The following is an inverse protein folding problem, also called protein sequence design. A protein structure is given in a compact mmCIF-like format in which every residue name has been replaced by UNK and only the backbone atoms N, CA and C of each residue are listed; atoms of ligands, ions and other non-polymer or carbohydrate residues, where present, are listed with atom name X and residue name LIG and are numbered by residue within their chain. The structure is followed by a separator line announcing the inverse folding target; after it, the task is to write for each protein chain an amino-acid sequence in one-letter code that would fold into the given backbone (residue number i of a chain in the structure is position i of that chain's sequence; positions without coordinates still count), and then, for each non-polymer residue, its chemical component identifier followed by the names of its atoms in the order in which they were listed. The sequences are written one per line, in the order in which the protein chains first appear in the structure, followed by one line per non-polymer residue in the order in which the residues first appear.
data_IF_118942179859
#
_entry.id   IF_118942179859
#
_cell.length_a   1.000
_cell.length_b   1.000
_cell.length_c   1.000
_cell.angle_alpha   90.00
_cell.angle_beta   90.00
_cell.angle_gamma   90.00
#
_symmetry.space_group_name_H-M   'P 1'
#
loop_
_entity.id
_entity.type
_entity.pdbx_description
1 polymer ?
#
# COMPACT_ATOMS: atom_id res chain seq x y z
N UNK A 1 -60.76 -16.67 72.20
CA UNK A 1 -60.94 -17.25 70.25
C UNK A 1 -59.72 -15.79 70.06
N UNK A 2 -58.78 -16.10 70.22
CA UNK A 2 -57.89 -15.45 69.60
C UNK A 2 -56.88 -16.23 68.10
N UNK A 3 -56.52 -15.66 67.54
CA UNK A 3 -55.07 -16.06 66.35
C UNK A 3 -55.84 -16.39 65.19
N UNK A 4 -56.07 -15.58 63.70
CA UNK A 4 -55.15 -16.06 62.54
C UNK A 4 -55.58 -14.11 61.97
N UNK A 5 -54.34 -13.37 62.33
CA UNK A 5 -53.84 -12.12 61.37
C UNK A 5 -52.54 -12.15 61.36
N UNK A 6 -51.83 -12.92 61.43
CA UNK A 6 -50.67 -12.55 61.21
C UNK A 6 -49.48 -13.00 60.09
N UNK A 7 -50.67 -14.22 59.75
CA UNK A 7 -50.10 -14.89 58.27
C UNK A 7 -49.94 -14.08 56.95
N UNK A 8 -50.79 -12.73 56.56
CA UNK A 8 -51.34 -12.53 55.90
C UNK A 8 -50.28 -11.29 55.45
N UNK A 9 -49.71 -11.29 56.73
CA UNK A 9 -48.74 -9.66 57.07
C UNK A 9 -47.47 -10.15 56.57
N UNK A 10 -47.16 -11.23 56.60
CA UNK A 10 -45.49 -12.34 56.29
C UNK A 10 -45.71 -12.29 54.50
N UNK A 11 -46.78 -12.75 53.91
CA UNK A 11 -47.08 -13.11 52.66
C UNK A 11 -46.88 -11.87 52.02
N UNK A 12 -47.24 -10.44 52.15
CA UNK A 12 -47.38 -9.62 51.43
C UNK A 12 -46.17 -9.09 51.32
N UNK A 13 -45.32 -8.96 52.40
CA UNK A 13 -43.83 -8.38 52.64
C UNK A 13 -42.84 -9.52 51.96
N UNK A 14 -43.21 -10.61 51.92
CA UNK A 14 -42.09 -11.86 50.78
C UNK A 14 -42.66 -11.60 49.41
N UNK A 15 -43.59 -11.26 49.01
CA UNK A 15 -43.93 -10.48 47.83
C UNK A 15 -43.74 -9.32 47.21
N UNK A 16 -43.53 -8.42 48.13
CA UNK A 16 -43.06 -6.99 47.57
C UNK A 16 -41.60 -6.96 47.67
N UNK A 17 -40.86 -7.99 48.06
CA UNK A 17 -39.51 -8.43 48.25
C UNK A 17 -39.05 -8.90 46.78
N UNK A 18 -39.84 -9.82 46.63
CA UNK A 18 -39.58 -10.67 45.37
C UNK A 18 -39.84 -9.80 44.02
N UNK A 19 -40.88 -9.18 44.03
CA UNK A 19 -40.82 -8.05 42.89
C UNK A 19 -39.47 -6.79 42.87
N UNK A 20 -39.08 -6.28 43.77
CA UNK A 20 -38.08 -5.80 44.21
C UNK A 20 -37.09 -6.06 43.24
N UNK A 21 -36.48 -7.30 44.39
CA UNK A 21 -35.00 -7.76 43.26
C UNK A 21 -35.48 -8.24 42.05
N UNK A 22 -36.88 -8.84 41.34
CA UNK A 22 -37.05 -8.91 40.21
C UNK A 22 -36.83 -7.72 39.21
N UNK A 23 -37.27 -6.44 39.85
CA UNK A 23 -37.13 -5.06 38.66
C UNK A 23 -35.36 -4.69 38.73
N UNK A 24 -34.78 -5.01 40.03
CA UNK A 24 -33.50 -4.64 40.10
C UNK A 24 -32.74 -5.52 38.98
N UNK A 25 -33.39 -6.96 39.10
CA UNK A 25 -32.28 -7.98 38.34
C UNK A 25 -32.40 -7.32 36.62
N UNK A 26 -33.68 -7.30 36.41
CA UNK A 26 -33.90 -7.05 35.18
C UNK A 26 -32.71 -5.69 35.00
N UNK A 27 -33.25 -4.55 35.64
CA UNK A 27 -32.15 -3.26 35.40
C UNK A 27 -30.63 -4.13 35.18
N UNK A 28 -30.48 -4.22 36.01
CA UNK A 28 -28.64 -5.08 35.60
C UNK A 28 -28.08 -5.30 34.59
N UNK A 29 -29.26 -6.34 34.49
CA UNK A 29 -29.17 -7.00 33.17
C UNK A 29 -29.39 -6.14 31.80
N UNK A 30 -29.97 -5.47 31.77
CA UNK A 30 -29.94 -4.26 30.74
C UNK A 30 -28.55 -3.54 30.75
N UNK A 31 -28.68 -3.08 31.64
CA UNK A 31 -27.53 -2.42 31.93
C UNK A 31 -25.80 -3.18 31.27
N UNK A 32 -25.69 -4.60 31.69
CA UNK A 32 -25.14 -5.35 31.61
C UNK A 32 -25.17 -5.86 29.84
N UNK A 33 -26.04 -5.86 29.45
CA UNK A 33 -26.11 -6.01 27.73
C UNK A 33 -25.77 -5.10 26.97
N UNK A 34 -26.68 -3.54 27.51
CA UNK A 34 -26.07 -2.72 26.65
C UNK A 34 -24.62 -1.91 26.90
N UNK A 35 -23.67 -2.22 27.58
CA UNK A 35 -22.36 -1.87 28.01
C UNK A 35 -21.85 -3.01 26.93
N UNK A 36 -21.77 -4.34 26.91
CA UNK A 36 -21.56 -5.47 26.15
C UNK A 36 -21.81 -5.21 24.67
N UNK A 37 -22.79 -4.86 24.21
CA UNK A 37 -23.30 -4.05 22.99
C UNK A 37 -22.05 -2.66 22.20
N UNK A 38 -22.33 -2.11 23.80
CA UNK A 38 -21.48 -0.95 23.42
C UNK A 38 -19.91 -1.20 23.01
N UNK A 39 -19.19 -1.96 24.04
CA UNK A 39 -18.02 -2.60 24.01
C UNK A 39 -17.36 -3.12 22.67
N UNK A 40 -17.98 -4.14 22.26
CA UNK A 40 -18.54 -4.72 21.16
C UNK A 40 -18.70 -4.10 19.94
N UNK A 41 -19.48 -2.93 19.75
CA UNK A 41 -19.08 -2.08 18.34
C UNK A 41 -17.91 -0.86 18.66
N UNK A 42 -17.46 -0.64 19.47
CA UNK A 42 -16.58 0.27 19.97
C UNK A 42 -15.43 -0.68 19.44
N UNK A 43 -14.70 -2.03 20.05
CA UNK A 43 -14.01 -2.82 19.61
C UNK A 43 -14.36 -3.05 17.43
N UNK A 44 -15.52 -3.32 17.38
CA UNK A 44 -15.85 -3.90 15.69
C UNK A 44 -15.13 -2.09 15.11
N UNK A 45 -15.46 -0.52 15.50
CA UNK A 45 -15.34 0.09 14.40
C UNK A 45 -13.42 0.53 14.78
N UNK A 46 -12.79 0.11 15.72
CA UNK A 46 -11.74 0.10 15.87
C UNK A 46 -10.92 -0.90 15.38
N UNK A 47 -11.36 -1.45 14.97
CA UNK A 47 -10.92 -3.34 14.35
C UNK A 47 -10.71 -2.41 12.55
N UNK A 48 -12.40 -2.06 12.03
CA UNK A 48 -11.96 -1.40 10.88
C UNK A 48 -11.63 -0.18 10.78
N UNK A 49 -11.43 0.78 11.84
CA UNK A 49 -10.34 1.98 11.36
C UNK A 49 -9.21 1.71 11.08
N UNK A 50 -8.50 0.47 12.12
CA UNK A 50 -7.37 -0.40 12.05
C UNK A 50 -6.80 -1.03 10.31
N UNK A 51 -7.97 -1.37 9.81
CA UNK A 51 -7.75 -1.77 8.29
C UNK A 51 -8.24 -0.69 6.99
N UNK A 52 -8.66 0.08 7.58
CA UNK A 52 -8.79 1.55 6.41
C UNK A 52 -7.12 2.70 6.69
N UNK A 53 -6.33 2.13 7.65
CA UNK A 53 -5.63 2.81 7.74
C UNK A 53 -4.40 2.64 6.62
N UNK A 54 -3.79 3.23 5.47
CA UNK A 54 -2.40 2.74 4.80
C UNK A 54 -1.43 2.10 6.10
N UNK A 55 -0.78 1.09 5.21
CA UNK A 55 0.23 0.86 5.90
C UNK A 55 1.77 1.68 5.55
N UNK A 56 3.03 1.91 6.56
CA UNK A 56 3.99 2.75 5.78
C UNK A 56 4.64 1.72 4.55
N UNK A 57 5.37 2.19 3.68
CA UNK A 57 6.33 1.19 3.12
C UNK A 57 7.50 1.31 3.63
N UNK A 58 8.34 0.56 3.61
CA UNK A 58 9.36 -0.40 4.04
C UNK A 58 10.58 -0.53 3.09
N UNK A 59 10.41 0.14 2.11
CA UNK A 59 11.13 0.42 0.50
C UNK A 59 10.73 0.78 -0.33
N UNK A 60 10.83 0.85 -1.98
CA UNK A 60 10.93 1.10 -3.13
C UNK A 60 10.50 0.27 -4.03
N UNK A 61 10.51 -1.32 -3.91
CA UNK A 61 10.83 -2.43 -4.32
C UNK A 61 11.86 -2.69 -4.65
N UNK A 62 12.63 -2.13 -4.75
CA UNK A 62 14.51 -2.95 -5.39
C UNK A 62 15.27 -1.84 -4.23
N UNK A 63 16.52 -2.29 -4.73
CA UNK A 63 17.44 -2.11 -3.87
C UNK A 63 18.11 -0.01 -4.11
N UNK A 64 17.59 0.79 -3.65
CA UNK A 64 18.01 2.33 -4.02
C UNK A 64 19.02 2.75 -3.46
N UNK A 65 19.81 3.17 -3.99
CA UNK A 65 21.16 3.93 -3.34
C UNK A 65 22.03 5.10 -4.06
N UNK A 66 22.47 6.33 -3.77
CA UNK A 66 23.24 7.23 -4.46
C UNK A 66 23.92 6.45 -5.93
N UNK A 67 24.37 7.43 -6.99
CA UNK A 67 25.05 7.12 -7.79
C UNK A 67 26.46 7.31 -7.05
N UNK A 68 26.89 5.79 -8.22
CA UNK A 68 28.66 5.53 -7.88
C UNK A 68 29.03 5.83 -9.10
N UNK A 69 29.43 6.63 -9.57
CA UNK A 69 30.57 6.94 -11.13
C UNK A 69 31.20 5.99 -10.98
N UNK A 70 31.98 5.42 -10.01
CA UNK A 70 33.11 4.10 -10.21
C UNK A 70 32.34 2.90 -11.16
N UNK A 71 31.09 2.72 -10.80
CA UNK A 71 30.37 1.26 -11.03
C UNK A 71 29.25 1.47 -11.91
N UNK A 72 28.81 2.74 -11.88
CA UNK A 72 27.90 3.34 -13.01
C UNK A 72 26.45 2.87 -12.52
N UNK A 73 26.17 2.40 -10.72
CA UNK A 73 24.89 2.12 -9.97
C UNK A 73 24.94 3.45 -9.21
N UNK A 74 23.14 2.83 -9.05
CA UNK A 74 22.53 3.68 -8.13
C UNK A 74 21.80 2.67 -7.37
N UNK A 75 22.15 1.66 -6.51
CA UNK A 75 21.57 0.72 -6.17
C UNK A 75 21.48 -0.23 -6.82
N UNK A 76 20.74 -0.94 -7.16
CA UNK A 76 19.96 -1.96 -8.40
C UNK A 76 19.96 -1.37 -9.70
N UNK A 77 20.04 0.29 -9.89
CA UNK A 77 19.36 0.65 -11.17
C UNK A 77 20.85 1.06 -11.86
N UNK A 78 21.21 0.55 -13.24
CA UNK A 78 22.31 0.56 -13.55
C UNK A 78 22.41 1.74 -15.22
N UNK A 79 23.34 2.68 -14.94
CA UNK A 79 23.40 4.02 -15.39
C UNK A 79 23.98 3.57 -17.13
N UNK A 80 23.79 3.38 -18.06
CA UNK A 80 24.71 2.66 -19.20
C UNK A 80 24.07 3.59 -20.70
N UNK A 81 25.00 3.67 -21.24
CA UNK A 81 24.66 3.79 -22.86
C UNK A 81 23.46 3.52 -23.75
N UNK A 82 22.91 2.30 -23.08
CA UNK A 82 21.76 2.01 -23.27
C UNK A 82 20.37 2.82 -23.37
N UNK A 83 19.72 2.52 -24.81
CA UNK A 83 18.52 3.26 -24.52
C UNK A 83 17.33 3.36 -23.65
N UNK A 84 17.30 4.24 -22.67
CA UNK A 84 16.55 3.82 -21.58
C UNK A 84 15.16 4.30 -21.90
N UNK A 85 14.75 4.51 -22.90
CA UNK A 85 13.83 5.19 -23.48
C UNK A 85 12.23 4.69 -23.41
N UNK A 86 11.55 4.58 -22.96
CA UNK A 86 10.15 4.12 -22.54
C UNK A 86 9.66 4.90 -23.60
N UNK A 87 9.20 3.31 -24.86
CA UNK A 87 8.91 3.70 -26.13
C UNK A 87 9.48 4.86 -27.09
N UNK A 88 10.92 5.44 -26.99
CA UNK A 88 11.64 5.48 -27.67
C UNK A 88 11.59 7.02 -27.39
N UNK A 89 10.65 7.77 -26.11
CA UNK A 89 10.22 9.32 -26.27
C UNK A 89 10.89 9.48 -24.88
N UNK A 90 10.80 8.67 -23.88
CA UNK A 90 11.23 9.08 -22.79
C UNK A 90 13.02 8.78 -21.97
N UNK A 91 13.83 9.51 -22.26
CA UNK A 91 14.74 8.87 -21.35
C UNK A 91 15.29 8.99 -20.28
N UNK A 92 14.38 8.33 -19.10
CA UNK A 92 14.51 8.37 -17.96
C UNK A 92 14.63 7.27 -17.35
N UNK A 93 15.23 6.73 -16.66
CA UNK A 93 15.20 5.20 -15.64
C UNK A 93 14.68 5.10 -14.83
N UNK A 94 13.43 6.15 -13.95
CA UNK A 94 12.69 6.26 -13.16
C UNK A 94 11.31 7.56 -14.05
N UNK A 95 10.13 6.84 -14.25
CA UNK A 95 9.31 7.21 -13.98
C UNK A 95 8.36 7.88 -12.95
N UNK A 96 7.78 9.20 -12.81
CA UNK A 96 7.46 9.68 -11.16
C UNK A 96 5.94 9.33 -11.14
N UNK A 97 5.73 9.22 -10.21
CA UNK A 97 4.13 8.89 -9.71
C UNK A 97 3.55 10.14 -10.59
N UNK A 98 2.20 10.35 -10.99
CA UNK A 98 1.19 12.08 -11.69
C UNK A 98 2.40 12.67 -12.86
N UNK A 99 3.45 11.65 -13.15
CA UNK A 99 3.98 12.43 -14.46
C UNK A 99 3.21 12.05 -15.28
N UNK A 100 3.26 12.99 -16.65
CA UNK A 100 2.24 12.71 -18.00
C UNK A 100 2.60 11.67 -18.43
N UNK A 101 1.61 10.43 -18.94
CA UNK A 101 1.71 9.40 -19.21
C UNK A 101 2.68 9.15 -20.56
N UNK A 102 3.57 8.61 -21.12
CA UNK A 102 4.72 8.75 -22.50
C UNK A 102 3.76 8.18 -23.24
N UNK A 103 2.98 7.15 -22.95
CA UNK A 103 1.92 6.13 -24.01
C UNK A 103 0.83 7.31 -24.16
N UNK A 104 0.32 8.26 -23.60
CA UNK A 104 -0.25 9.37 -24.00
C UNK A 104 -0.02 10.89 -24.15
N UNK A 105 1.06 11.09 -25.29
CA UNK A 105 1.60 12.64 -24.98
C UNK A 105 0.39 13.58 -25.37
N UNK A 106 -0.58 13.08 -25.96
CA UNK A 106 -1.57 14.19 -26.31
C UNK A 106 -2.61 14.17 -25.21
N UNK A 107 -2.80 13.89 -24.22
CA UNK A 107 -3.81 13.70 -23.40
C UNK A 107 -3.17 13.97 -22.16
N UNK A 108 -3.31 15.47 -21.50
CA UNK A 108 -2.87 15.95 -20.53
C UNK A 108 -3.51 15.23 -19.68
N UNK A 109 -4.29 14.70 -19.46
CA UNK A 109 -5.46 13.94 -18.15
C UNK A 109 -4.74 12.40 -18.19
N UNK A 110 -4.04 12.30 -18.95
CA UNK A 110 -3.18 10.82 -18.88
C UNK A 110 -2.20 11.33 -17.92
N UNK A 111 -2.60 10.12 -16.86
CA UNK A 111 -1.21 10.59 -15.74
C UNK A 111 -0.50 9.15 -15.28
N UNK A 112 1.41 8.95 -14.96
CA UNK A 112 1.24 7.75 -14.32
C UNK A 112 0.91 7.16 -12.90
N UNK A 113 0.37 6.58 -13.16
CA UNK A 113 -0.34 6.13 -12.03
C UNK A 113 0.55 5.34 -10.55
N UNK A 114 1.46 4.98 -11.29
CA UNK A 114 2.32 3.64 -10.71
C UNK A 114 4.20 4.22 -10.68
N UNK A 115 4.76 4.80 -10.49
CA UNK A 115 6.24 4.74 -10.20
C UNK A 115 6.90 3.71 -11.12
N UNK A 116 7.70 4.13 -12.15
CA UNK A 116 8.15 2.88 -13.16
C UNK A 116 9.28 3.32 -13.15
N UNK A 117 10.01 2.09 -12.60
CA UNK A 117 11.62 2.11 -12.83
C UNK A 117 12.15 0.99 -14.28
N UNK A 118 13.38 1.47 -14.94
CA UNK A 118 13.94 0.89 -15.35
C UNK A 118 15.33 0.26 -14.72
N UNK A 119 15.63 -1.22 -14.54
CA UNK A 119 16.37 -2.14 -14.35
C UNK A 119 16.55 -3.05 -15.14
N UNK A 120 18.29 -3.98 -14.53
CA UNK A 120 18.23 -5.02 -15.41
C UNK A 120 17.75 -5.81 -15.25
N UNK A 121 17.58 -6.77 -15.80
CA UNK A 121 16.71 -8.00 -15.78
C UNK A 121 17.17 -9.30 -14.80
N UNK A 122 16.23 -9.62 -13.96
CA UNK A 122 16.41 -10.55 -13.08
C UNK A 122 16.73 -9.76 -11.57
N UNK A 123 16.29 -8.85 -11.37
CA UNK A 123 16.72 -7.54 -9.80
C UNK A 123 16.05 -8.45 -9.09
N UNK A 124 16.02 -8.54 -8.27
CA UNK A 124 15.37 -9.01 -7.44
C UNK A 124 14.25 -7.61 -6.98
N UNK A 125 12.91 -8.11 -7.10
CA UNK A 125 11.35 -7.44 -6.74
C UNK A 125 11.27 -7.86 -4.74
N UNK A 126 10.80 -6.46 -4.13
CA UNK A 126 11.45 -6.44 -2.81
C UNK A 126 9.34 -6.39 -2.59
N UNK A 127 9.31 -6.57 -1.52
CA UNK A 127 7.75 -6.48 -0.69
C UNK A 127 8.12 -5.04 -0.56
N UNK A 128 7.36 -4.33 -0.92
CA UNK A 128 6.89 -2.80 -0.21
C UNK A 128 6.53 -2.60 1.37
N UNK A 129 5.96 -3.60 1.72
CA UNK A 129 5.10 -3.79 3.38
C UNK A 129 5.35 -4.91 3.86
N UNK A 130 5.22 -5.16 5.21
CA UNK A 130 4.79 -5.95 6.10
C UNK A 130 3.63 -6.45 5.64
N UNK A 131 3.01 -7.38 5.28
CA UNK A 131 1.43 -7.77 5.23
C UNK A 131 1.56 -9.07 4.64
N UNK A 132 0.00 -9.45 4.24
CA UNK A 132 -1.05 -11.03 3.42
C UNK A 132 -0.57 -10.84 2.22
N UNK A 133 -0.27 -11.59 1.20
CA UNK A 133 -0.29 -11.55 -0.06
C UNK A 133 -1.70 -12.13 -0.32
N UNK A 134 -2.24 -10.79 -0.68
CA UNK A 134 -3.78 -10.90 -1.38
C UNK A 134 -4.00 -11.56 -2.81
N UNK A 135 -3.26 -11.46 -3.93
CA UNK A 135 -2.85 -11.77 -5.22
C UNK A 135 -2.06 -11.89 -5.40
N UNK A 136 -1.31 -12.71 -6.63
CA UNK A 136 -0.59 -13.30 -7.07
C UNK A 136 -1.45 -13.53 -8.76
N UNK A 137 -1.35 -12.47 -9.64
CA UNK A 137 -2.07 -12.34 -10.97
C UNK A 137 -1.18 -11.75 -11.75
N UNK A 138 -1.77 -13.07 -12.86
CA UNK A 138 -0.75 -13.08 -14.60
C UNK A 138 -1.51 -11.74 -14.78
N UNK A 139 -0.28 -10.64 -15.57
CA UNK A 139 -0.71 -9.24 -16.26
C UNK A 139 -1.07 -10.31 -17.87
N UNK A 140 -1.75 -9.08 -18.86
CA UNK A 140 -1.55 -9.74 -20.16
C UNK A 140 -0.05 -9.53 -20.76
N UNK A 141 0.53 -9.04 -20.44
CA UNK A 141 2.08 -9.18 -20.45
C UNK A 141 2.86 -10.78 -20.26
N UNK A 142 2.18 -11.29 -19.64
CA UNK A 142 2.56 -12.94 -19.16
C UNK A 142 3.41 -13.05 -17.70
N UNK A 143 3.84 -12.14 -17.57
CA UNK A 143 4.42 -11.45 -15.64
C UNK A 143 3.61 -11.29 -15.18
N UNK A 144 3.74 -11.29 -13.78
CA UNK A 144 2.99 -11.11 -12.97
C UNK A 144 2.65 -9.65 -11.69
N UNK A 145 1.79 -9.24 -11.52
CA UNK A 145 1.12 -8.09 -9.92
C UNK A 145 1.36 -9.20 -9.38
N UNK A 146 2.27 -9.04 -8.13
CA UNK A 146 1.56 -9.42 -6.29
C UNK A 146 1.06 -8.25 -5.41
N UNK A 147 0.19 -8.79 -5.13
CA UNK A 147 -0.69 -7.48 -4.58
C UNK A 147 -0.79 -8.03 -2.80
N UNK A 148 -0.31 -6.79 -1.68
CA UNK A 148 -0.16 -7.04 -1.16
C UNK A 148 -0.96 -6.40 0.22
N UNK A 149 -1.52 -6.49 1.10
CA UNK A 149 -2.47 -5.97 2.05
C UNK A 149 -2.17 -6.22 3.85
N UNK A 150 -2.76 -5.45 4.25
CA UNK A 150 -3.31 -5.70 5.83
C UNK A 150 -3.71 -6.92 5.80
N UNK A 151 -4.96 -7.22 5.19
CA UNK A 151 -5.82 -8.21 5.19
C UNK A 151 -6.44 -7.98 3.60
N UNK A 152 -7.41 -9.23 3.61
CA UNK A 152 -7.90 -9.38 2.34
C UNK A 152 -9.18 -8.03 2.61
N UNK A 153 -9.70 -7.52 3.85
CA UNK A 153 -10.71 -6.62 3.32
C UNK A 153 -10.46 -5.35 3.67
N UNK A 154 -8.68 -5.04 3.45
CA UNK A 154 -8.28 -3.57 3.58
C UNK A 154 -8.59 -3.01 2.16
N UNK A 155 -8.66 -1.49 2.23
CA UNK A 155 -9.33 -0.73 0.91
C UNK A 155 -7.97 -0.07 0.51
N UNK A 156 -6.52 -0.40 0.92
CA UNK A 156 -5.05 -0.58 0.98
C UNK A 156 -4.83 -1.46 -0.10
N UNK A 157 -4.15 -1.73 -1.70
CA UNK A 157 -3.08 -2.56 -2.09
C UNK A 157 -2.30 -2.27 -2.30
N UNK A 158 -0.93 -3.05 -1.80
CA UNK A 158 0.27 -2.44 -2.22
C UNK A 158 1.11 -3.50 -3.54
N UNK A 159 1.18 -2.55 -4.93
CA UNK A 159 1.24 -3.43 -5.79
C UNK A 159 2.68 -3.23 -6.41
N UNK A 160 2.85 -4.46 -6.36
CA UNK A 160 4.30 -4.96 -7.68
C UNK A 160 4.32 -5.36 -8.76
N UNK A 161 4.60 -5.13 -9.75
CA UNK A 161 3.88 -5.29 -11.50
C UNK A 161 4.86 -5.28 -12.76
N UNK A 162 5.21 -6.39 -13.26
CA UNK A 162 6.32 -6.69 -14.12
C UNK A 162 7.18 -8.01 -13.42
N UNK A 163 6.78 -8.74 -12.08
CA UNK A 163 7.76 -9.47 -12.07
C UNK A 163 7.74 -10.83 -12.34
N UNK A 164 8.96 -11.69 -13.04
CA UNK A 164 9.13 -12.94 -13.42
C UNK A 164 9.13 -13.51 -12.09
N UNK A 165 8.99 -14.83 -11.79
CA UNK A 165 9.35 -15.88 -11.42
C UNK A 165 8.80 -15.54 -9.26
N UNK A 166 7.58 -15.69 -9.31
CA UNK A 166 6.80 -15.08 -8.28
C UNK A 166 7.53 -16.45 -7.16
N UNK A 167 8.03 -15.91 -5.80
CA UNK A 167 8.84 -16.79 -5.06
C UNK A 167 7.98 -16.74 -4.09
N UNK A 168 6.36 -16.17 -4.04
CA UNK A 168 5.58 -16.02 -2.93
C UNK A 168 3.77 -16.45 -4.31
N UNK A 169 2.69 -16.65 -2.83
CA UNK A 169 1.43 -17.33 -3.62
C UNK A 169 0.23 -16.57 -2.53
N UNK A 170 -0.79 -16.11 -2.78
CA UNK A 170 -1.99 -16.17 -2.31
C UNK A 170 -2.30 -17.03 -0.88
N UNK A 171 -2.35 -15.87 0.30
CA UNK A 171 -1.82 -16.38 1.37
C UNK A 171 -1.23 -16.28 2.28
N UNK A 172 0.03 -16.41 1.49
CA UNK A 172 1.53 -16.30 2.01
C UNK A 172 1.26 -15.11 3.24
N UNK A 173 2.21 -14.92 4.05
CA UNK A 173 2.38 -13.45 4.63
C UNK A 173 4.06 -13.35 4.66
N UNK A 174 4.13 -11.80 4.11
CA UNK A 174 5.67 -11.13 3.73
C UNK A 174 6.38 -10.15 4.71
N UNK A 175 7.48 -9.87 4.74
CA UNK A 175 8.18 -9.39 5.17
C UNK A 175 8.44 -7.39 4.52
N UNK A 176 8.31 -6.54 4.79
CA UNK A 176 8.80 -5.25 3.80
C UNK A 176 10.29 -5.41 3.30
N UNK A 177 10.61 -5.54 2.02
CA UNK A 177 12.25 -6.08 1.80
C UNK A 177 12.35 -7.27 1.60
N UNK A 178 11.22 -8.12 1.75
CA UNK A 178 11.39 -9.58 1.19
C UNK A 178 11.48 -9.58 0.34
N UNK A 179 12.24 -10.42 -0.70
CA UNK A 179 12.02 -11.14 -2.60
C UNK A 179 11.08 -11.57 -2.66
N UNK A 180 10.22 -10.99 -3.31
CA UNK A 180 9.00 -11.48 -4.13
C UNK A 180 8.95 -12.30 -5.47
N UNK A 181 9.91 -11.85 -5.67
CA UNK A 181 10.18 -12.66 -7.20
C UNK A 181 11.28 -11.83 -8.20
N UNK A 182 11.48 -11.04 -9.37
CA UNK A 182 12.83 -10.85 -10.42
C UNK A 182 11.86 -9.65 -11.33
N UNK A 183 12.49 -8.88 -12.00
CA UNK A 183 12.12 -7.89 -12.82
C UNK A 183 11.71 -8.88 -14.04
N UNK A 184 11.08 -8.49 -14.33
CA UNK A 184 10.49 -8.88 -15.78
C UNK A 184 10.39 -8.75 -17.12
N UNK A 185 11.26 -9.31 -18.42
CA UNK A 185 11.30 -9.08 -19.48
C UNK A 185 10.37 -8.78 -20.62
N UNK A 186 9.13 -8.31 -20.07
CA UNK A 186 7.88 -8.89 -20.91
C UNK A 186 7.54 -7.57 -21.68
N UNK A 187 8.35 -6.20 -21.00
CA UNK A 187 7.52 -5.19 -22.12
C UNK A 187 8.83 -4.96 -23.41
N UNK A 188 8.34 -5.22 -24.16
CA UNK A 188 8.89 -5.67 -25.59
C UNK A 188 9.28 -4.06 -26.05
N UNK A 189 9.35 -2.59 -25.47
CA UNK A 189 9.97 -1.75 -25.60
C UNK A 189 10.87 -1.43 -25.53
N UNK A 190 11.38 -1.87 -24.29
CA UNK A 190 12.73 -1.71 -23.71
C UNK A 190 13.68 -2.20 -23.96
N UNK A 191 15.09 -1.42 -23.97
CA UNK A 191 16.13 -2.25 -24.36
C UNK A 191 16.27 -3.57 -23.45
N UNK A 192 17.51 -3.84 -24.67
CA UNK A 192 17.65 -6.02 -24.50
C UNK A 192 18.65 -6.04 -22.73
N UNK A 193 18.11 -6.81 -21.92
CA UNK A 193 19.03 -6.94 -20.86
C UNK A 193 18.18 -6.26 -20.03
N UNK A 194 17.55 -5.34 -19.92
CA UNK A 194 16.52 -4.30 -19.27
C UNK A 194 14.87 -5.12 -18.98
N UNK A 195 14.09 -4.59 -17.84
CA UNK A 195 13.38 -4.68 -17.69
C UNK A 195 12.27 -3.45 -16.70
N UNK A 196 11.02 -3.12 -16.76
CA UNK A 196 10.24 -2.65 -16.04
C UNK A 196 9.75 -3.41 -14.43
N UNK A 197 9.90 -2.22 -13.66
CA UNK A 197 9.15 -2.61 -12.32
C UNK A 197 8.39 -1.39 -11.76
N UNK A 198 6.82 -1.97 -11.58
CA UNK A 198 6.18 -0.48 -11.29
C UNK A 198 6.10 -1.00 -9.74
N UNK A 199 5.56 -0.01 -9.25
CA UNK A 199 4.75 -0.26 -8.17
C UNK A 199 3.53 0.58 -7.55
N UNK A 200 2.59 0.43 -6.62
CA UNK A 200 1.48 1.69 -6.88
C UNK A 200 1.22 1.23 -4.95
N UNK A 201 0.24 1.72 -4.69
CA UNK A 201 -0.90 2.03 -4.01
C UNK A 201 -2.18 2.20 -4.22
N UNK A 202 -2.84 1.16 -4.42
CA UNK A 202 -4.18 1.24 -4.94
C UNK A 202 -5.44 1.05 -3.69
N UNK A 203 -5.93 2.21 -3.56
CA UNK A 203 -7.02 2.56 -2.83
C UNK A 203 -8.48 2.36 -3.62
N UNK A 204 -9.09 1.90 -3.05
CA UNK A 204 -10.80 1.08 -3.27
C UNK A 204 -11.92 1.34 -2.35
N UNK A 205 -11.41 2.63 -1.74
CA UNK A 205 -12.68 2.96 -1.44
C UNK A 205 -13.98 3.49 -1.94
N UNK A 206 -14.00 4.09 -2.85
CA UNK A 206 -14.50 5.11 -3.80
C UNK A 206 -14.55 4.01 -4.62
N UNK A 207 -16.04 4.30 -5.78
CA UNK A 207 -16.80 3.52 -7.08
C UNK A 207 -15.45 3.23 -7.85
N UNK A 208 -14.47 4.27 -7.98
CA UNK A 208 -13.41 3.80 -9.21
C UNK A 208 -12.06 3.72 -8.38
N UNK A 209 -11.13 2.76 -8.49
CA UNK A 209 -9.79 2.27 -7.46
C UNK A 209 -8.81 3.80 -8.11
N UNK A 210 -8.14 4.01 -7.21
CA UNK A 210 -7.35 5.41 -7.24
C UNK A 210 -5.73 4.82 -6.67
N UNK A 211 -5.01 5.02 -7.56
CA UNK A 211 -3.54 4.91 -7.13
C UNK A 211 -3.17 6.40 -6.29
N UNK A 212 -2.45 6.62 -5.15
CA UNK A 212 -1.99 7.29 -4.09
C UNK A 212 -0.32 7.64 -4.58
N UNK A 213 0.42 8.54 -4.19
CA UNK A 213 1.49 8.93 -4.30
C UNK A 213 2.06 7.85 -3.18
N UNK A 214 3.31 6.83 -4.01
CA UNK A 214 3.50 6.06 -2.53
C UNK A 214 4.34 6.55 -1.37
N UNK A 215 5.30 7.25 -2.37
CA UNK A 215 6.55 8.11 -1.26
C UNK A 215 6.17 8.74 -0.27
N UNK A 216 4.40 9.07 -0.44
CA UNK A 216 3.87 9.92 0.79
C UNK A 216 3.98 9.31 1.99
N UNK A 217 3.42 7.51 1.76
CA UNK A 217 3.38 6.49 2.82
C UNK A 217 4.46 6.11 3.25
N UNK A 218 5.72 6.58 2.64
CA UNK A 218 7.15 5.88 3.68
C UNK A 218 7.10 5.91 4.79
N UNK A 219 7.94 4.81 5.85
CA UNK A 219 8.15 4.55 6.86
C UNK A 219 8.90 6.19 6.81
N UNK A 220 8.47 6.13 8.32
CA UNK A 220 8.80 7.59 8.48
C UNK A 220 10.92 7.67 8.99
N UNK A 221 11.26 6.59 9.57
CA UNK A 221 12.43 6.20 9.40
C UNK A 221 13.56 6.11 8.02
N UNK A 222 12.72 5.75 6.85
CA UNK A 222 13.25 5.62 5.91
C UNK A 222 13.09 6.96 4.84
N UNK A 223 11.87 7.68 5.14
CA UNK A 223 11.51 8.63 4.23
C UNK A 223 12.60 9.96 3.45
N UNK A 224 13.21 10.34 4.62
CA UNK A 224 14.06 11.49 4.54
C UNK A 224 15.08 10.83 3.64
N UNK A 225 15.96 9.65 4.15
CA UNK A 225 17.23 9.26 3.36
C UNK A 225 16.56 8.62 1.97
N UNK A 226 14.90 8.40 1.63
CA UNK A 226 14.78 7.40 0.45
C UNK A 226 14.54 8.63 -0.35
N UNK A 227 14.04 9.66 -0.15
CA UNK A 227 13.02 10.82 -0.51
C UNK A 227 14.92 11.79 -1.41
N UNK A 228 15.58 11.53 -0.61
CA UNK A 228 17.01 11.85 -0.89
C UNK A 228 18.02 11.57 -1.91
N UNK A 229 17.87 10.36 -1.95
CA UNK A 229 18.35 9.53 -2.72
C UNK A 229 17.26 9.12 -4.40
N UNK A 230 16.00 9.61 -4.13
CA UNK A 230 15.09 9.95 -5.22
C UNK A 230 15.86 11.33 -5.96
N UNK A 231 15.97 12.21 -5.12
CA UNK A 231 16.25 13.74 -6.16
C UNK A 231 17.88 13.62 -5.98
N UNK A 232 19.03 12.94 -5.80
CA UNK A 232 20.20 12.40 -6.47
C UNK A 232 20.40 11.37 -7.39
N UNK A 233 19.42 10.65 -7.41
CA UNK A 233 19.04 10.27 -8.59
C UNK A 233 18.79 10.39 -10.33
N UNK A 234 17.51 11.29 -9.96
CA UNK A 234 16.77 11.90 -10.77
C UNK A 234 18.47 13.57 -11.37
N UNK A 235 18.90 14.12 -10.42
CA UNK A 235 20.16 15.00 -10.91
C UNK A 235 21.65 14.08 -11.36
N UNK A 236 21.54 13.25 -10.77
CA UNK A 236 23.02 11.93 -11.07
C UNK A 236 22.63 11.64 -12.88
N UNK A 237 21.68 11.20 -13.05
CA UNK A 237 20.70 10.67 -14.16
C UNK A 237 20.64 11.58 -15.19
N UNK A 238 20.31 13.02 -14.86
CA UNK A 238 20.20 13.99 -15.91
C UNK A 238 21.76 14.42 -16.28
N UNK A 239 22.74 14.82 -15.14
CA UNK A 239 24.33 14.72 -15.29
C UNK A 239 24.88 13.83 -16.32
N UNK A 240 24.66 12.27 -16.08
CA UNK A 240 25.57 11.56 -17.20
C UNK A 240 24.85 11.46 -18.30
N UNK A 241 23.14 11.62 -18.42
CA UNK A 241 22.51 12.06 -19.84
C UNK A 241 23.10 13.19 -20.77
N UNK A 242 23.98 14.03 -20.13
CA UNK A 242 23.94 15.47 -20.21
C UNK A 242 23.05 15.93 -20.88
N UNK A 243 21.82 15.64 -20.49
CA UNK A 243 20.03 16.15 -20.54
C UNK A 243 18.82 16.38 -19.50
N UNK A 244 18.88 17.51 -19.38
CA UNK A 244 17.53 17.51 -18.59
C UNK A 244 16.09 16.62 -18.49
N UNK A 245 15.83 16.19 -18.08
CA UNK A 245 14.31 14.78 -18.33
C UNK A 245 13.12 15.29 -17.32
N UNK A 246 13.81 15.37 -16.16
CA UNK A 246 12.68 15.25 -15.12
C UNK A 246 12.19 17.34 -14.98
N UNK A 247 11.18 17.79 -15.66
CA UNK A 247 11.25 18.94 -16.63
C UNK A 247 9.97 19.39 -15.52
N UNK A 248 9.47 18.51 -15.02
CA UNK A 248 8.44 19.39 -13.76
C UNK A 248 8.62 19.24 -12.67
N UNK A 249 8.04 20.23 -12.06
CA UNK A 249 7.85 20.58 -10.44
C UNK A 249 7.41 19.31 -9.88
N UNK A 250 8.01 18.80 -9.06
CA UNK A 250 7.68 17.65 -7.45
C UNK A 250 7.10 18.34 -6.64
N UNK A 251 5.53 18.02 -6.39
CA UNK A 251 5.19 17.73 -4.98
C UNK A 251 5.95 17.21 -4.16
N UNK A 252 6.21 16.23 -3.75
CA UNK A 252 7.50 15.51 -3.36
C UNK A 252 8.18 14.78 -4.17
N UNK A 253 9.79 14.27 -3.19
CA UNK A 253 10.63 13.53 -4.20
C UNK A 253 9.76 12.52 -4.86
N UNK A 254 9.50 11.66 -5.81
CA UNK A 254 9.43 10.60 -6.76
C UNK A 254 7.60 11.04 -7.26
N UNK A 255 7.46 11.91 -6.77
CA UNK A 255 5.80 12.08 -7.28
C UNK A 255 5.34 14.08 -7.74
N UNK A 256 4.89 14.37 -8.73
CA UNK A 256 5.05 15.07 -9.61
C UNK A 256 3.60 15.68 -8.69
N UNK A 257 2.22 14.83 -8.63
CA UNK A 257 1.31 15.09 -7.46
C UNK A 257 1.14 14.89 -6.23
N UNK A 258 0.53 14.43 -5.10
CA UNK A 258 0.14 13.94 -3.71
C UNK A 258 -1.63 13.62 -4.20
N UNK A 259 -1.74 14.12 -5.40
CA UNK A 259 -3.29 13.99 -5.36
C UNK A 259 -3.71 12.63 -5.95
N UNK A 260 -4.71 12.06 -5.88
CA UNK A 260 -4.80 10.21 -6.31
C UNK A 260 -5.01 10.51 -7.67
N UNK A 261 -4.40 9.57 -8.10
CA UNK A 261 -4.56 9.47 -10.09
C UNK A 261 -5.20 8.21 -10.51
N UNK A 262 -6.03 8.19 -11.11
CA UNK A 262 -7.09 7.20 -11.50
C UNK A 262 -5.73 6.52 -12.77
N UNK A 263 -5.87 5.13 -12.62
CA UNK A 263 -5.48 4.18 -13.80
C UNK A 263 -6.10 4.24 -14.95
#
# INVERSE_FOLDING_TARGET
MVKRQDGLAHLGLVLVAATVFAVVGAAIWRVHKTKQAARAKLTQNQVVAQVDQPLPLEGVGFNLDYYDPATNHAGDMVFTNVDHSLSGHIHQVWQDFGQQDYRSPNDPSKLNPQPTYVLPLHTKVHSLVTGDVVDVKRLYSNDYTIWVARSTSSHYTYETEHVDNPTVKQGDRVTGGQVVGEVSSKDSDITPGFGLLEIGILYTAHDYPQHLCPFKYLDPAIKADIGKKITALHAAWETWLGQRVYLQPFASPGCVTEEPVNG
#
